data_IF_677190231648
#
_entry.id   IF_677190231648
#
_cell.length_a   1.000
_cell.length_b   1.000
_cell.length_c   1.000
_cell.angle_alpha   90.00
_cell.angle_beta   90.00
_cell.angle_gamma   90.00
#
_symmetry.space_group_name_H-M   'P 1'
#
loop_
_entity.id
_entity.type
_entity.pdbx_description
1 polymer ?
#
# COMPACT_ATOMS: atom_id res chain seq x y z
N UNK A 1 1.79 19.53 1.69
CA UNK A 1 0.63 19.05 1.20
C UNK A 1 0.50 18.21 -0.33
N UNK A 2 -0.43 17.33 -0.41
CA UNK A 2 -0.60 16.49 -1.84
C UNK A 2 -1.44 17.61 -2.70
N UNK A 3 0.14 18.09 -4.14
CA UNK A 3 -0.56 18.29 -5.37
C UNK A 3 -1.60 17.98 -5.58
N UNK A 4 -2.43 18.45 -6.56
CA UNK A 4 -3.74 17.65 -6.98
C UNK A 4 -3.83 18.31 -8.86
N UNK A 5 -4.42 17.78 -9.58
CA UNK A 5 -4.87 18.03 -10.71
C UNK A 5 -6.05 18.49 -10.65
N UNK A 6 -6.66 18.99 -11.77
CA UNK A 6 -8.02 19.36 -11.74
C UNK A 6 -8.48 18.96 -13.33
N UNK A 7 -9.45 18.33 -12.73
CA UNK A 7 -10.43 17.17 -14.25
C UNK A 7 -10.83 18.45 -15.41
N UNK A 8 -10.21 18.48 -16.46
CA UNK A 8 -11.05 19.61 -17.31
C UNK A 8 -12.69 19.35 -17.44
N UNK A 9 -12.80 18.07 -17.61
CA UNK A 9 -14.34 17.90 -17.54
C UNK A 9 -15.74 18.16 -16.76
N UNK A 10 -15.19 17.83 -15.49
CA UNK A 10 -16.00 18.02 -14.43
C UNK A 10 -15.76 18.84 -13.44
N UNK A 11 -14.38 19.40 -13.42
CA UNK A 11 -13.73 19.95 -12.45
C UNK A 11 -13.84 19.75 -11.20
N UNK A 12 -13.27 17.77 -10.68
CA UNK A 12 -12.81 17.67 -10.05
C UNK A 12 -11.36 18.07 -9.35
N UNK A 13 -11.34 17.79 -8.20
CA UNK A 13 -9.49 17.64 -7.81
C UNK A 13 -9.24 16.09 -7.69
N UNK A 14 -8.21 16.02 -8.61
CA UNK A 14 -7.68 14.70 -8.07
C UNK A 14 -6.49 14.58 -7.83
N UNK A 15 -5.52 12.96 -7.68
CA UNK A 15 -4.67 12.91 -6.96
C UNK A 15 -3.82 13.08 -8.20
N UNK A 16 -2.25 13.80 -8.28
CA UNK A 16 -1.05 14.37 -8.84
C UNK A 16 -1.19 12.90 -9.81
N UNK A 17 -0.85 11.58 -9.31
CA UNK A 17 -0.56 10.38 -9.94
C UNK A 17 -1.87 9.25 -10.37
N UNK A 18 -3.06 10.28 -10.71
CA UNK A 18 -3.84 9.48 -10.93
C UNK A 18 -4.03 10.02 -12.42
N UNK A 19 -4.37 8.86 -13.32
CA UNK A 19 -4.08 9.55 -14.97
C UNK A 19 -5.65 9.71 -15.81
N UNK A 20 -6.82 9.18 -14.89
CA UNK A 20 -8.25 9.30 -14.76
C UNK A 20 -8.89 10.15 -13.88
N UNK A 21 -9.90 10.62 -14.08
CA UNK A 21 -11.07 11.48 -13.19
C UNK A 21 -11.05 10.40 -12.34
N UNK A 22 -11.48 10.19 -10.96
CA UNK A 22 -12.17 9.80 -10.04
C UNK A 22 -13.75 9.82 -10.17
N UNK A 23 -13.82 11.22 -10.70
CA UNK A 23 -15.35 11.01 -10.36
C UNK A 23 -16.01 10.58 -11.55
N UNK A 24 -15.55 11.08 -13.18
CA UNK A 24 -15.82 11.26 -14.41
C UNK A 24 -15.23 10.29 -14.96
N UNK A 25 -14.19 9.89 -14.87
CA UNK A 25 -12.99 8.58 -15.58
C UNK A 25 -12.42 9.16 -16.90
N UNK A 26 -12.68 11.08 -17.17
CA UNK A 26 -11.67 11.13 -17.95
C UNK A 26 -10.31 11.64 -18.05
N UNK A 27 -9.60 11.46 -19.08
CA UNK A 27 -8.60 10.99 -18.98
C UNK A 27 -7.79 12.76 -18.19
N UNK A 28 -7.11 12.44 -17.51
CA UNK A 28 -6.14 13.53 -16.46
C UNK A 28 -4.72 13.73 -17.59
N UNK A 29 -4.65 15.42 -17.95
CA UNK A 29 -3.12 15.37 -17.99
C UNK A 29 -2.37 16.04 -17.75
N UNK A 30 -1.53 15.16 -17.12
CA UNK A 30 -0.46 15.46 -15.96
C UNK A 30 1.15 14.77 -15.84
N UNK A 31 1.31 14.86 -17.05
CA UNK A 31 2.97 14.24 -17.74
C UNK A 31 3.68 14.65 -17.28
N UNK A 32 3.87 15.41 -16.48
CA UNK A 32 5.16 16.60 -15.66
C UNK A 32 5.16 15.62 -14.33
N UNK A 33 3.81 15.07 -13.72
CA UNK A 33 4.20 13.65 -12.73
C UNK A 33 5.06 12.82 -13.04
N UNK A 34 4.38 11.84 -14.80
CA UNK A 34 5.18 10.95 -15.29
C UNK A 34 6.32 11.19 -15.78
N UNK A 35 7.28 11.80 -15.46
CA UNK A 35 8.13 12.33 -16.48
C UNK A 35 9.73 12.09 -15.45
N UNK A 36 10.10 11.22 -15.03
CA UNK A 36 11.18 10.84 -14.76
C UNK A 36 12.56 11.52 -14.94
N UNK A 37 12.77 12.24 -13.56
CA UNK A 37 13.63 13.21 -13.77
C UNK A 37 15.08 12.81 -12.66
N UNK A 38 15.84 12.16 -12.86
CA UNK A 38 16.80 11.89 -12.07
C UNK A 38 17.69 13.10 -11.16
N UNK A 39 17.38 14.41 -11.38
CA UNK A 39 17.78 14.94 -10.65
C UNK A 39 16.66 15.07 -9.15
N UNK A 40 15.17 14.28 -9.28
CA UNK A 40 14.83 14.25 -8.19
C UNK A 40 14.99 13.04 -7.67
N UNK A 41 16.37 12.23 -7.66
CA UNK A 41 16.57 10.84 -7.36
C UNK A 41 17.56 11.69 -6.01
N UNK A 42 18.75 12.25 -6.86
CA UNK A 42 19.39 13.23 -6.13
C UNK A 42 19.17 14.43 -5.27
N UNK A 43 18.25 14.64 -5.34
CA UNK A 43 17.81 15.52 -4.20
C UNK A 43 16.87 14.81 -3.04
N UNK A 44 16.29 13.43 -3.38
CA UNK A 44 15.58 13.10 -2.30
C UNK A 44 16.56 12.06 -1.56
N UNK A 45 17.37 11.43 -2.34
CA UNK A 45 18.22 10.66 -1.65
C UNK A 45 19.56 11.49 -1.03
N UNK A 46 19.66 12.75 -0.85
CA UNK A 46 20.46 13.84 -0.14
C UNK A 46 21.25 13.02 1.18
N UNK A 47 22.22 13.78 1.39
CA UNK A 47 22.92 13.33 2.66
C UNK A 47 22.10 14.47 4.01
N UNK A 48 21.60 15.58 3.14
CA UNK A 48 20.62 16.50 4.06
C UNK A 48 19.21 15.33 4.68
N UNK A 49 18.76 15.00 3.35
CA UNK A 49 17.79 14.23 4.23
C UNK A 49 17.95 13.04 5.00
N UNK A 50 18.91 12.50 5.05
CA UNK A 50 19.31 11.78 5.88
C UNK A 50 19.32 12.02 7.12
N UNK A 51 20.18 12.77 7.30
CA UNK A 51 20.07 13.94 8.39
C UNK A 51 18.98 14.04 9.35
N UNK A 52 17.97 14.59 8.60
CA UNK A 52 16.81 14.92 9.16
C UNK A 52 15.97 13.40 9.25
N UNK A 53 15.93 12.65 8.67
CA UNK A 53 15.49 11.11 9.14
C UNK A 53 16.10 10.64 10.09
N UNK A 54 17.14 10.91 10.63
CA UNK A 54 18.06 10.51 11.74
C UNK A 54 17.70 10.83 13.19
N UNK A 55 17.13 12.51 12.89
CA UNK A 55 16.78 13.49 13.81
C UNK A 55 15.31 13.50 13.82
N UNK A 56 14.32 13.20 13.26
CA UNK A 56 12.95 13.61 13.46
C UNK A 56 12.09 11.83 13.30
N UNK A 57 11.84 11.52 14.49
CA UNK A 57 11.34 10.34 14.83
C UNK A 57 9.42 10.19 14.18
N UNK A 58 9.15 8.86 13.94
CA UNK A 58 7.83 8.95 12.96
C UNK A 58 7.12 8.81 14.78
N UNK A 59 6.66 9.86 15.01
CA UNK A 59 5.42 10.15 16.16
C UNK A 59 4.25 9.35 16.24
N UNK A 60 3.47 9.60 16.96
CA UNK A 60 1.93 9.23 17.23
C UNK A 60 1.00 10.29 16.30
N UNK A 61 1.13 11.65 16.80
CA UNK A 61 0.40 12.96 16.12
C UNK A 61 0.72 12.86 14.52
N UNK A 62 2.11 12.40 14.29
CA UNK A 62 2.41 12.33 12.84
C UNK A 62 1.95 11.39 11.82
N UNK A 63 1.75 10.54 12.60
CA UNK A 63 1.17 9.31 11.97
C UNK A 63 -0.19 9.03 11.94
N UNK A 64 -1.17 9.44 12.49
CA UNK A 64 -2.56 10.34 12.94
C UNK A 64 -2.44 10.79 11.57
N UNK A 65 -1.74 12.26 11.45
CA UNK A 65 -1.90 12.76 10.35
C UNK A 65 -1.89 12.60 8.62
N UNK A 66 -0.99 10.71 9.05
CA UNK A 66 -0.72 10.19 7.69
C UNK A 66 -2.26 9.78 7.59
N UNK A 67 -2.39 8.88 8.55
CA UNK A 67 -3.79 7.90 8.65
C UNK A 67 -5.13 8.70 7.94
N UNK A 68 -5.03 10.27 8.61
CA UNK A 68 -6.58 10.83 8.10
C UNK A 68 -5.76 11.39 6.79
N UNK A 69 -5.34 11.36 6.47
CA UNK A 69 -4.58 12.50 5.41
C UNK A 69 -5.16 11.31 3.72
N UNK A 70 -4.82 9.67 4.72
CA UNK A 70 -4.97 8.93 3.82
C UNK A 70 -6.74 8.69 3.25
N UNK A 71 -7.27 8.81 4.81
CA UNK A 71 -8.75 8.29 4.77
C UNK A 71 -9.12 9.84 4.19
N UNK A 72 -9.18 10.84 4.16
CA UNK A 72 -9.80 12.46 3.24
C UNK A 72 -9.59 12.53 1.60
N UNK A 73 -8.99 11.35 1.31
CA UNK A 73 -8.45 10.93 -0.01
C UNK A 73 -9.78 10.11 -0.59
N UNK A 74 -10.41 9.20 0.11
CA UNK A 74 -11.58 8.53 -0.05
C UNK A 74 -12.74 9.19 0.16
N UNK A 75 -12.97 10.26 1.70
CA UNK A 75 -13.91 11.12 1.63
C UNK A 75 -13.98 12.17 0.48
N UNK A 76 -13.03 12.40 -0.12
CA UNK A 76 -13.26 13.91 -1.09
C UNK A 76 -14.08 13.37 -2.31
N UNK A 77 -14.16 11.72 -2.61
CA UNK A 77 -14.44 11.40 -3.69
C UNK A 77 -15.19 10.33 -3.33
N UNK A 78 -15.95 9.93 -2.71
CA UNK A 78 -16.82 8.52 -2.13
C UNK A 78 -17.50 9.22 -0.95
N UNK A 79 -18.46 9.98 -0.79
CA UNK A 79 -19.66 10.57 -0.04
C UNK A 79 -20.85 8.97 0.47
N UNK A 80 -20.61 8.45 0.85
CA UNK A 80 -21.72 7.08 1.14
C UNK A 80 -21.12 6.67 2.72
N UNK A 81 -22.08 5.94 3.43
CA UNK A 81 -21.99 5.31 4.10
C UNK A 81 -21.39 3.98 4.49
N UNK A 82 -20.77 3.38 5.52
CA UNK A 82 -20.47 2.31 5.37
C UNK A 82 -21.52 0.77 4.93
N UNK A 83 -21.10 0.28 3.52
CA UNK A 83 -22.13 -0.96 3.56
C UNK A 83 -21.58 -2.05 3.44
N UNK A 84 -22.23 -3.04 3.17
CA UNK A 84 -21.38 -4.38 2.93
C UNK A 84 -20.64 -4.42 1.71
N UNK A 85 -19.83 -5.02 1.76
CA UNK A 85 -18.71 -5.83 0.53
C UNK A 85 -19.48 -6.49 -0.67
N UNK A 86 -19.42 -5.73 -1.71
CA UNK A 86 -19.91 -6.18 -2.99
C UNK A 86 -18.90 -5.17 -4.04
N UNK A 87 -18.85 -5.91 -5.22
CA UNK A 87 -17.56 -5.70 -6.38
C UNK A 87 -18.38 -4.32 -6.43
N UNK A 88 -19.59 -3.75 -7.24
CA UNK A 88 -20.22 -2.38 -7.69
C UNK A 88 -19.00 -0.96 -6.50
N UNK A 89 -19.70 -1.59 -5.33
CA UNK A 89 -18.96 -0.95 -4.41
C UNK A 89 -17.54 -1.06 -4.09
N UNK A 90 -17.02 -2.29 -3.84
CA UNK A 90 -15.56 -2.06 -3.66
C UNK A 90 -14.49 -1.22 -4.68
N UNK A 91 -15.29 -1.49 -6.19
CA UNK A 91 -14.73 -1.00 -7.15
C UNK A 91 -15.08 0.52 -7.10
N UNK A 92 -15.96 1.29 -6.42
CA UNK A 92 -16.00 2.75 -6.29
C UNK A 92 -15.00 3.48 -5.22
N UNK A 93 -15.23 2.10 -4.11
CA UNK A 93 -13.88 2.70 -3.01
C UNK A 93 -12.75 2.86 -3.11
N UNK A 94 -12.15 1.89 -3.93
CA UNK A 94 -10.87 1.18 -4.38
C UNK A 94 -10.59 3.04 -5.48
N UNK A 95 -11.62 3.17 -6.17
CA UNK A 95 -11.04 4.41 -7.60
C UNK A 95 -10.01 5.38 -7.19
N UNK A 96 -10.61 6.11 -6.01
CA UNK A 96 -9.59 6.94 -6.08
C UNK A 96 -7.78 6.40 -5.04
N UNK A 97 -7.57 4.85 -4.70
CA UNK A 97 -6.38 4.48 -4.39
C UNK A 97 -5.69 4.38 -5.84
N UNK A 98 -7.01 3.11 -6.01
CA UNK A 98 -6.10 2.13 -6.86
C UNK A 98 -7.28 2.17 -8.24
N UNK A 99 -6.82 2.04 -9.33
CA UNK A 99 -7.93 1.18 -10.44
C UNK A 99 -7.65 -0.24 -10.65
N UNK A 100 -9.25 -0.73 -10.00
CA UNK A 100 -9.74 -1.92 -10.13
C UNK A 100 -9.94 -2.10 -12.03
N UNK A 101 -9.61 -3.42 -12.42
CA UNK A 101 -9.54 -4.07 -13.60
C UNK A 101 -9.89 -5.37 -13.95
N UNK A 102 -9.80 -5.57 -14.78
CA UNK A 102 -9.59 -7.55 -15.27
C UNK A 102 -8.29 -7.28 -16.22
N UNK A 103 -7.23 -8.50 -16.05
CA UNK A 103 -5.99 -8.12 -16.31
C UNK A 103 -6.74 -9.12 -17.94
N UNK A 104 -6.56 -8.61 -18.90
CA UNK A 104 -6.80 -9.03 -20.60
C UNK A 104 -5.35 -9.45 -20.91
N UNK A 105 -4.55 -9.68 -20.18
CA UNK A 105 -3.03 -9.72 -20.78
C UNK A 105 -2.84 -11.49 -19.95
N UNK A 106 -3.35 -11.42 -19.24
CA UNK A 106 -3.30 -12.84 -18.51
C UNK A 106 -1.31 -12.75 -18.15
N UNK A 107 -1.11 -11.93 -17.21
CA UNK A 107 0.28 -11.71 -17.05
C UNK A 107 0.61 -12.77 -15.68
N UNK A 108 -0.67 -12.94 -14.95
CA UNK A 108 0.34 -13.45 -13.48
C UNK A 108 -1.29 -14.72 -13.46
N UNK A 109 -1.02 -15.81 -14.55
CA UNK A 109 -2.10 -16.81 -14.45
C UNK A 109 -2.38 -17.86 -13.31
N UNK A 110 -0.97 -17.97 -12.43
CA UNK A 110 -1.96 -18.60 -11.16
C UNK A 110 -2.56 -17.87 -10.06
N UNK A 111 -2.50 -16.35 -9.74
CA UNK A 111 -3.03 -15.41 -9.32
C UNK A 111 -4.02 -15.16 -9.68
N UNK A 112 -5.63 -15.08 -8.14
CA UNK A 112 -6.81 -14.76 -8.87
C UNK A 112 -7.24 -13.35 -9.22
N UNK A 113 -5.70 -12.22 -8.01
CA UNK A 113 -5.34 -11.35 -8.42
C UNK A 113 -3.81 -10.69 -8.40
N UNK A 114 -3.82 -9.28 -8.55
CA UNK A 114 -2.61 -8.83 -8.18
C UNK A 114 -2.56 -7.37 -8.24
N UNK A 115 -2.05 -6.66 -7.10
CA UNK A 115 -1.87 -5.28 -7.09
C UNK A 115 -0.57 -4.79 -7.55
N UNK A 116 -0.18 -4.37 -8.87
CA UNK A 116 0.67 -3.61 -9.68
C UNK A 116 0.66 -2.05 -9.39
N UNK A 117 1.45 -1.20 -9.61
CA UNK A 117 1.17 0.43 -9.51
C UNK A 117 0.21 1.36 -9.62
N UNK A 118 -0.44 1.52 -8.50
CA UNK A 118 -1.83 1.96 -8.69
C UNK A 118 -2.77 1.26 -9.02
N UNK A 119 -2.79 0.23 -9.68
CA UNK A 119 -4.02 -0.95 -10.40
C UNK A 119 -4.12 -1.95 -9.55
N UNK A 120 -5.54 -2.37 -9.59
CA UNK A 120 -5.36 -3.78 -8.77
C UNK A 120 -6.01 -4.74 -10.24
N UNK A 121 -5.52 -5.75 -10.62
CA UNK A 121 -5.93 -6.38 -11.33
C UNK A 121 -6.33 -8.02 -10.97
N UNK A 122 -7.97 -8.12 -11.47
CA UNK A 122 -8.54 -9.00 -11.24
C UNK A 122 -8.70 -10.60 -12.50
N UNK A 123 -8.16 -11.51 -12.37
CA UNK A 123 -7.88 -12.60 -13.39
C UNK A 123 -9.16 -12.97 -13.84
N UNK A 124 -9.62 -13.06 -14.92
CA UNK A 124 -10.73 -13.52 -15.75
C UNK A 124 -11.08 -14.92 -15.29
N UNK A 125 -10.14 -15.75 -15.04
CA UNK A 125 -10.57 -17.20 -14.86
C UNK A 125 -10.60 -17.27 -13.07
N UNK A 126 -11.07 -15.92 -11.91
CA UNK A 126 -11.25 -15.55 -10.99
C UNK A 126 -12.88 -15.94 -10.47
N UNK A 127 -13.14 -17.06 -9.98
CA UNK A 127 -14.51 -17.11 -9.24
C UNK A 127 -15.24 -16.03 -9.10
N UNK A 128 -16.67 -15.82 -9.63
CA UNK A 128 -16.99 -14.19 -9.40
C UNK A 128 -17.23 -13.83 -7.63
N UNK A 129 -17.83 -15.02 -6.59
CA UNK A 129 -17.89 -14.96 -5.30
C UNK A 129 -16.37 -14.81 -4.70
N UNK A 130 -15.08 -14.88 -5.22
CA UNK A 130 -13.98 -14.57 -4.47
C UNK A 130 -13.67 -13.09 -5.09
N UNK A 131 -13.81 -12.65 -6.17
CA UNK A 131 -13.65 -10.94 -6.47
C UNK A 131 -13.72 -10.28 -5.08
N UNK A 132 -14.77 -9.78 -4.57
CA UNK A 132 -14.98 -8.85 -3.36
C UNK A 132 -13.33 -9.28 -2.30
N UNK A 133 -13.24 -10.58 -1.97
CA UNK A 133 -12.18 -10.76 -1.34
C UNK A 133 -10.97 -10.02 -2.22
N UNK A 134 -10.55 -10.50 -3.28
CA UNK A 134 -9.51 -10.27 -4.45
C UNK A 134 -9.14 -8.81 -4.12
N UNK A 135 -10.18 -8.17 -4.33
CA UNK A 135 -10.58 -6.18 -4.34
C UNK A 135 -10.06 -5.77 -3.08
N UNK A 136 -10.54 -6.22 -1.81
CA UNK A 136 -10.16 -6.13 -0.55
C UNK A 136 -8.71 -6.23 -0.31
N UNK A 137 -8.39 -7.52 -0.68
CA UNK A 137 -6.67 -7.71 -0.31
C UNK A 137 -5.78 -7.11 -0.94
N UNK A 138 -6.01 -7.17 -2.64
CA UNK A 138 -4.89 -5.56 -3.61
C UNK A 138 -5.44 -4.23 -2.90
N UNK A 139 -6.50 -4.15 -2.52
CA UNK A 139 -6.73 -2.71 -1.93
C UNK A 139 -5.80 -2.06 -0.22
N UNK A 140 -5.29 -3.39 -0.04
CA UNK A 140 -4.92 -3.32 1.45
C UNK A 140 -3.64 -3.27 1.28
N UNK A 141 -3.00 -3.60 0.16
CA UNK A 141 -1.53 -3.64 -0.01
C UNK A 141 -1.15 -2.51 -0.61
N UNK A 142 -2.35 -1.56 -1.60
CA UNK A 142 -2.23 -0.60 -1.50
C UNK A 142 -2.05 0.60 -0.65
N UNK A 143 -3.06 0.52 0.27
CA UNK A 143 -3.20 1.30 1.47
C UNK A 143 -2.23 1.46 2.46
N UNK A 144 -1.39 -0.05 2.79
CA UNK A 144 -0.09 -0.24 3.37
C UNK A 144 1.18 0.58 2.90
N UNK A 145 1.12 0.72 1.50
CA UNK A 145 2.56 0.80 0.66
C UNK A 145 1.89 2.57 0.46
N UNK A 146 0.72 3.44 0.33
CA UNK A 146 0.34 4.43 0.81
C UNK A 146 0.77 5.03 2.16
N UNK A 147 0.48 4.46 3.14
CA UNK A 147 0.82 4.60 4.44
C UNK A 147 2.79 4.47 4.71
N UNK A 148 3.23 4.23 3.79
CA UNK A 148 4.80 4.21 3.59
C UNK A 148 5.09 5.41 3.15
N UNK A 149 4.34 5.69 1.53
CA UNK A 149 4.73 7.09 1.19
C UNK A 149 4.86 8.32 1.62
N UNK A 150 3.29 7.90 2.16
CA UNK A 150 2.47 9.47 3.46
C UNK A 150 3.80 9.40 4.37
N UNK A 151 4.60 8.67 5.08
CA UNK A 151 5.39 8.65 6.28
C UNK A 151 6.70 8.91 5.66
N UNK A 152 6.93 8.67 4.14
CA UNK A 152 8.31 9.87 3.77
C UNK A 152 8.18 10.92 3.46
N UNK A 153 6.77 11.29 2.69
CA UNK A 153 6.66 12.41 2.58
C UNK A 153 6.46 13.40 3.68
N UNK A 154 5.89 13.41 4.94
CA UNK A 154 5.95 13.55 6.62
C UNK A 154 7.09 14.12 6.59
N UNK A 155 7.77 13.03 6.83
CA UNK A 155 9.28 13.23 8.00
C UNK A 155 10.25 14.04 7.04
N UNK A 156 10.28 14.05 5.74
CA UNK A 156 11.06 14.84 4.33
C UNK A 156 10.54 16.24 4.43
N UNK A 157 9.20 16.51 4.61
CA UNK A 157 7.87 17.71 4.32
C UNK A 157 8.48 17.79 2.91
N UNK A 158 8.37 16.71 2.15
CA UNK A 158 8.56 16.32 0.40
C UNK A 158 7.04 16.40 -0.08
N UNK A 159 6.58 16.61 -1.24
CA UNK A 159 5.50 15.97 -2.30
C UNK A 159 5.69 14.81 -3.00
N UNK A 160 4.88 13.76 -3.08
CA UNK A 160 4.86 13.05 -3.81
C UNK A 160 5.21 13.02 -4.94
N UNK A 161 6.10 12.00 -5.34
CA UNK A 161 6.87 12.15 -6.72
C UNK A 161 7.38 10.48 -6.89
N UNK A 162 7.86 10.25 -8.24
CA UNK A 162 7.83 9.28 -8.91
C UNK A 162 8.84 7.74 -7.83
N UNK A 163 9.69 9.04 -7.66
CA UNK A 163 11.32 7.89 -6.53
C UNK A 163 10.34 7.98 -5.00
N UNK A 164 9.26 8.28 -4.52
CA UNK A 164 8.89 8.29 -2.90
C UNK A 164 7.83 7.19 -3.81
N UNK A 165 7.32 7.05 -4.67
CA UNK A 165 6.00 5.80 -5.49
C UNK A 165 7.13 4.64 -5.56
N UNK A 166 8.44 4.34 -6.01
CA UNK A 166 9.47 3.60 -6.07
C UNK A 166 10.14 3.20 -5.00
N UNK A 167 10.35 4.58 -4.21
CA UNK A 167 10.98 3.51 -3.07
C UNK A 167 10.08 3.06 -2.00
N UNK A 168 8.67 2.83 -2.05
CA UNK A 168 7.87 2.36 -0.96
C UNK A 168 7.76 0.82 -1.83
N UNK A 169 8.11 1.05 -3.19
CA UNK A 169 7.55 -0.36 -4.12
C UNK A 169 9.03 -1.06 -4.08
N UNK A 170 10.07 -1.00 -4.22
CA UNK A 170 11.22 -1.26 -3.38
C UNK A 170 11.41 -1.51 -2.31
N UNK A 171 10.93 -0.74 -1.32
CA UNK A 171 10.81 -1.58 0.26
C UNK A 171 10.02 -2.80 0.58
N UNK A 172 8.82 -2.87 -0.09
CA UNK A 172 7.50 -4.05 0.03
C UNK A 172 7.48 -4.79 -0.90
N UNK A 173 8.59 -5.28 -2.08
CA UNK A 173 9.31 -6.25 -2.65
C UNK A 173 10.39 -6.73 -2.98
N UNK A 174 11.25 -6.05 -2.65
CA UNK A 174 12.72 -6.34 -2.53
C UNK A 174 13.52 -6.96 -0.88
N UNK A 175 12.73 -6.43 0.26
CA UNK A 175 12.89 -6.67 1.25
C UNK A 175 11.81 -7.86 1.94
N UNK A 176 12.61 -9.08 2.12
CA UNK A 176 11.52 -10.03 2.25
C UNK A 176 10.94 -10.26 3.85
N UNK A 177 11.34 -9.64 4.52
CA UNK A 177 10.60 -9.33 6.05
C UNK A 177 9.66 -8.38 5.38
N UNK A 178 9.35 -7.26 4.94
CA UNK A 178 8.66 -6.19 4.10
C UNK A 178 7.53 -6.90 3.69
N UNK A 179 8.03 -8.12 2.64
CA UNK A 179 6.64 -8.57 1.87
C UNK A 179 6.10 -9.51 2.95
N UNK A 180 6.60 -10.43 3.87
CA UNK A 180 5.78 -10.91 4.58
C UNK A 180 4.60 -9.83 5.38
N UNK A 181 5.28 -8.88 5.92
CA UNK A 181 4.60 -7.41 6.56
C UNK A 181 3.33 -7.50 5.39
N UNK A 182 3.65 -7.11 3.97
CA UNK A 182 2.56 -6.62 3.55
C UNK A 182 1.51 -7.74 3.18
N UNK A 183 2.03 -9.11 2.91
CA UNK A 183 0.72 -9.88 2.76
C UNK A 183 -0.10 -10.64 3.65
N UNK A 184 0.89 -10.25 5.02
CA UNK A 184 0.58 -10.55 6.01
C UNK A 184 -0.88 -9.61 6.66
N UNK A 185 -0.59 -8.40 6.26
CA UNK A 185 -1.41 -6.91 6.25
C UNK A 185 -2.71 -7.22 5.59
N UNK A 186 -2.54 -7.71 4.32
CA UNK A 186 -3.61 -7.83 3.38
C UNK A 186 -4.65 -9.24 3.35
N UNK A 187 -4.12 -9.94 3.85
CA UNK A 187 -4.88 -11.48 4.68
C UNK A 187 -5.89 -10.79 5.23
N UNK A 188 -4.84 -10.12 6.69
CA UNK A 188 -5.51 -9.65 7.91
C UNK A 188 -6.79 -8.64 7.47
N UNK A 189 -7.01 -8.21 6.31
CA UNK A 189 -7.90 -7.23 6.13
C UNK A 189 -8.92 -7.62 5.70
N UNK A 190 -8.69 -8.79 4.75
CA UNK A 190 -9.58 -9.55 3.96
C UNK A 190 -10.46 -10.58 4.57
N UNK A 191 -9.59 -11.41 5.33
CA UNK A 191 -10.34 -11.93 6.29
C UNK A 191 -11.31 -10.80 7.67
N UNK A 192 -11.22 -9.80 7.99
CA UNK A 192 -11.76 -8.62 8.87
C UNK A 192 -13.48 -8.50 7.85
N UNK A 193 -12.90 -8.06 6.47
CA UNK A 193 -14.16 -7.66 5.77
C UNK A 193 -14.95 -8.77 5.51
N UNK A 194 -14.59 -9.40 4.87
CA UNK A 194 -15.02 -10.85 4.25
C UNK A 194 -14.31 -12.16 4.58
N UNK A 195 -14.42 -12.61 5.83
CA UNK A 195 -14.31 -13.94 6.47
C UNK A 195 -14.56 -14.91 5.34
N UNK A 196 -15.84 -14.93 4.89
CA UNK A 196 -16.83 -16.15 4.07
C UNK A 196 -15.63 -16.23 2.48
N UNK A 197 -14.78 -15.76 2.04
CA UNK A 197 -13.57 -15.63 1.07
C UNK A 197 -12.32 -15.86 1.23
N UNK A 198 -12.27 -15.21 2.35
CA UNK A 198 -10.90 -15.82 2.98
C UNK A 198 -10.19 -16.95 2.91
N UNK A 199 -9.21 -17.18 2.15
CA UNK A 199 -9.07 -18.72 1.97
C UNK A 199 -7.73 -19.55 2.67
N UNK A 200 -7.36 -18.68 3.75
CA UNK A 200 -6.28 -18.58 4.67
C UNK A 200 -4.71 -17.99 4.08
N UNK A 201 -3.88 -17.75 4.64
CA UNK A 201 -2.38 -16.99 4.87
C UNK A 201 -1.69 -17.51 3.53
N UNK A 202 -2.27 -18.74 2.49
CA UNK A 202 -1.51 -19.66 1.52
C UNK A 202 -0.26 -18.55 0.53
N UNK A 203 -0.40 -17.07 0.38
CA UNK A 203 0.84 -16.56 0.06
C UNK A 203 1.49 -16.10 1.02
N UNK A 204 1.76 -15.96 2.58
CA UNK A 204 2.26 -15.52 3.60
C UNK A 204 3.21 -17.00 3.72
N UNK A 205 2.58 -18.25 3.39
CA UNK A 205 3.37 -19.25 4.13
C UNK A 205 4.33 -19.75 2.91
N UNK A 206 3.76 -19.20 1.50
CA UNK A 206 4.81 -19.50 0.54
C UNK A 206 5.61 -18.69 0.46
N UNK A 207 5.73 -17.66 0.96
CA UNK A 207 7.16 -16.26 1.63
C UNK A 207 7.97 -17.21 2.62
N UNK A 208 7.43 -18.05 3.35
CA UNK A 208 7.86 -18.56 4.78
C UNK A 208 8.91 -19.33 4.33
N UNK A 209 8.50 -20.21 3.23
CA UNK A 209 8.61 -21.88 2.66
C UNK A 209 10.62 -21.35 1.90
N UNK A 210 10.23 -20.23 1.18
CA UNK A 210 10.99 -19.43 0.48
C UNK A 210 12.91 -19.51 0.30
N UNK A 211 12.69 -19.00 2.28
CA UNK A 211 13.68 -18.49 2.51
C UNK A 211 14.44 -19.18 3.76
N UNK A 212 15.76 -19.26 3.53
CA UNK A 212 16.58 -19.12 5.16
C UNK A 212 16.59 -17.64 5.93
N UNK A 213 15.19 -17.68 6.48
CA UNK A 213 14.37 -16.62 7.37
C UNK A 213 14.89 -16.90 8.76
N UNK A 214 15.22 -15.28 9.14
CA UNK A 214 15.47 -15.53 10.36
C UNK A 214 14.16 -15.40 11.19
N UNK A 215 14.14 -16.39 12.02
CA UNK A 215 12.94 -16.56 13.13
C UNK A 215 12.24 -15.80 14.11
N UNK A 216 13.22 -14.75 14.69
CA UNK A 216 12.98 -14.05 15.45
C UNK A 216 12.25 -12.58 14.83
N UNK A 217 13.39 -12.45 13.15
CA UNK A 217 12.57 -11.74 12.48
C UNK A 217 11.50 -11.77 11.75
N UNK A 218 10.78 -12.81 11.66
CA UNK A 218 9.75 -13.37 10.82
C UNK A 218 8.42 -12.85 11.77
N UNK A 219 8.86 -13.50 13.00
CA UNK A 219 7.60 -13.22 14.37
C UNK A 219 7.71 -11.44 14.75
N UNK A 220 8.94 -10.55 14.40
CA UNK A 220 8.79 -9.37 14.35
C UNK A 220 7.97 -8.81 13.15
N UNK A 221 8.10 -9.31 12.03
CA UNK A 221 8.03 -8.86 10.68
C UNK A 221 5.74 -9.24 10.65
N UNK A 222 5.97 -10.38 11.23
CA UNK A 222 4.10 -10.56 11.74
C UNK A 222 3.96 -9.62 13.03
N UNK A 223 4.15 -9.45 13.97
CA UNK A 223 3.56 -8.35 14.37
C UNK A 223 3.64 -7.02 14.22
N UNK A 224 4.36 -6.80 13.17
CA UNK A 224 4.26 -5.52 12.77
C UNK A 224 2.80 -5.55 11.52
N UNK A 225 2.92 -6.64 11.03
CA UNK A 225 1.71 -6.45 9.87
C UNK A 225 0.84 -6.61 10.52
N UNK A 226 0.60 -7.13 11.76
CA UNK A 226 -0.70 -7.20 12.52
C UNK A 226 -1.49 -6.02 13.12
N UNK A 227 -0.02 -5.19 13.66
CA UNK A 227 -0.45 -4.13 14.00
C UNK A 227 -0.80 -2.90 13.28
N UNK A 228 -0.02 -3.14 11.83
CA UNK A 228 -0.51 -1.95 10.95
C UNK A 228 -1.76 -2.61 10.53
N UNK A 229 -2.21 -3.37 9.89
CA UNK A 229 -3.60 -3.79 9.43
C UNK A 229 -4.64 -3.44 10.31
N UNK A 230 -4.32 -3.35 11.26
CA UNK A 230 -5.88 -2.20 12.17
C UNK A 230 -5.68 -1.18 11.55
N UNK A 231 -4.88 -0.42 11.49
CA UNK A 231 -4.86 1.26 10.69
C UNK A 231 -5.22 0.44 9.17
N UNK A 232 -4.90 0.03 8.29
CA UNK A 232 -5.39 -0.19 7.17
C UNK A 232 -7.52 -0.59 7.41
N UNK A 233 -7.79 -1.69 8.36
CA UNK A 233 -8.99 -1.49 9.02
C UNK A 233 -9.59 -0.55 8.98
N UNK A 234 -9.18 0.41 10.06
CA UNK A 234 -9.37 1.96 10.22
C UNK A 234 -9.52 2.46 9.11
N UNK A 235 -8.75 2.60 8.52
CA UNK A 235 -9.08 3.44 6.81
C UNK A 235 -10.32 2.81 6.28
N UNK A 236 -10.36 1.93 5.97
CA UNK A 236 -11.46 0.76 5.51
C UNK A 236 -13.20 0.84 6.01
N UNK A 237 -12.83 0.89 7.57
CA UNK A 237 -14.05 0.73 8.04
C UNK A 237 -14.70 2.03 7.97
N UNK A 238 -14.55 2.70 7.36
CA UNK A 238 -15.40 4.84 6.76
C UNK A 238 -15.90 4.34 5.57
N UNK A 239 -15.67 3.15 5.20
CA UNK A 239 -16.23 2.97 3.51
C UNK A 239 -17.05 1.56 3.62
N UNK A 240 -16.35 0.70 4.46
CA UNK A 240 -17.26 -1.12 4.10
C UNK A 240 -17.17 -1.24 5.71
N UNK A 241 -18.68 -1.92 5.46
CA UNK A 241 -19.49 -2.52 6.85
C UNK A 241 -18.82 -4.09 6.75
N UNK A 242 -17.79 -4.41 7.83
CA UNK A 242 -17.42 -5.94 7.61
C UNK A 242 -19.08 -6.69 8.04
N UNK A 243 -18.65 -8.17 6.77
CA UNK A 243 -19.76 -8.60 6.72
C UNK A 243 -20.18 -9.46 7.33
N UNK A 244 -19.83 -9.78 8.96
CA UNK A 244 -20.19 -10.60 9.84
C UNK A 244 -19.17 -10.23 11.02
N UNK A 245 -20.23 -9.87 12.14
CA UNK A 245 -19.36 -9.56 13.59
C UNK A 245 -18.28 -10.70 14.32
N UNK A 246 -17.04 -10.85 13.40
CA UNK A 246 -16.17 -11.65 14.09
C UNK A 246 -15.77 -10.72 14.60
N UNK A 247 -15.53 -11.35 15.93
CA UNK A 247 -14.94 -10.91 17.15
C UNK A 247 -13.34 -11.49 16.89
N UNK A 248 -12.36 -9.88 16.51
CA UNK A 248 -10.80 -10.14 16.16
C UNK A 248 -10.19 -11.18 17.25
N UNK A 249 -10.01 -10.67 17.99
CA UNK A 249 -9.94 -11.99 19.71
C UNK A 249 -9.96 -13.28 19.16
N UNK A 250 -10.78 -13.90 18.44
CA UNK A 250 -10.79 -15.42 18.36
C UNK A 250 -10.16 -15.86 17.02
N UNK A 251 -9.81 -15.05 15.96
CA UNK A 251 -8.98 -15.49 15.01
C UNK A 251 -7.21 -16.14 15.01
N UNK A 252 -7.52 -17.46 15.54
CA UNK A 252 -6.36 -18.38 15.52
C UNK A 252 -5.57 -18.29 14.31
N UNK A 253 -4.27 -17.25 13.77
CA UNK A 253 -3.22 -17.68 13.26
C UNK A 253 -2.37 -18.69 14.10
N UNK A 254 -2.91 -19.82 14.32
CA UNK A 254 -2.41 -20.88 15.06
C UNK A 254 -1.66 -21.79 13.90
N UNK A 255 -2.26 -21.72 12.80
CA UNK A 255 -1.65 -22.38 11.60
C UNK A 255 0.07 -22.00 11.17
N UNK A 256 0.26 -21.07 11.46
CA UNK A 256 1.31 -20.19 11.06
C UNK A 256 2.54 -20.66 11.84
N UNK A 257 2.42 -21.33 13.32
CA UNK A 257 3.67 -21.84 14.15
C UNK A 257 4.48 -20.56 14.69
N UNK A 258 4.10 -19.55 14.54
CA UNK A 258 5.02 -18.19 14.97
C UNK A 258 4.46 -17.07 15.99
N UNK A 259 4.89 -16.97 17.00
CA UNK A 259 4.60 -16.07 18.21
C UNK A 259 3.90 -14.66 17.72
N UNK A 260 2.56 -14.59 17.29
CA UNK A 260 2.50 -13.29 16.88
C UNK A 260 1.67 -12.53 17.94
N UNK A 261 2.35 -11.28 18.07
CA UNK A 261 1.69 -10.34 19.33
C UNK A 261 1.52 -9.04 18.61
N UNK A 262 0.25 -8.53 18.74
CA UNK A 262 0.11 -6.92 18.82
C UNK A 262 0.98 -6.35 19.19
N UNK A 263 1.70 -5.19 18.86
CA UNK A 263 3.13 -4.19 19.20
C UNK A 263 1.90 -3.02 19.62
N UNK A 264 2.20 -2.44 20.80
CA UNK A 264 1.97 -1.01 21.00
C UNK A 264 2.05 -0.25 19.89
N UNK A 265 1.44 1.12 19.99
CA UNK A 265 1.69 1.81 19.22
C UNK A 265 3.46 2.50 18.94
N UNK A 266 3.66 2.91 20.07
CA UNK A 266 5.48 2.96 19.87
C UNK A 266 6.17 2.18 19.33
N UNK A 267 5.59 1.08 19.37
CA UNK A 267 6.80 -0.25 19.00
C UNK A 267 6.65 -0.46 17.56
N UNK A 268 5.10 -0.40 17.10
CA UNK A 268 4.56 -0.06 15.60
C UNK A 268 5.15 0.99 14.71
N UNK A 269 5.27 2.10 15.37
CA UNK A 269 5.77 3.04 14.77
C UNK A 269 7.71 3.26 14.62
N UNK A 270 7.93 2.96 15.95
CA UNK A 270 9.50 2.51 15.61
C UNK A 270 10.06 1.29 14.84
N UNK A 271 9.45 0.64 14.88
CA UNK A 271 9.51 -0.65 13.60
C UNK A 271 9.46 0.21 12.21
N UNK A 272 8.23 0.31 11.64
CA UNK A 272 7.92 1.15 10.40
C UNK A 272 8.99 2.35 10.12
N UNK A 273 9.43 3.04 11.39
CA UNK A 273 10.71 4.35 11.07
C UNK A 273 11.51 3.74 11.02
N UNK A 274 12.08 2.65 11.65
CA UNK A 274 13.21 1.95 11.45
C UNK A 274 13.62 1.54 9.96
N UNK A 275 12.40 0.53 9.55
CA UNK A 275 12.82 -0.05 8.32
C UNK A 275 13.06 1.26 7.12
N UNK A 276 11.95 1.95 6.67
CA UNK A 276 11.99 3.42 6.36
C UNK A 276 13.14 3.44 6.14
N UNK A 277 13.91 4.39 7.36
CA UNK A 277 15.20 5.04 7.71
C UNK A 277 16.64 4.44 7.39
N UNK A 278 16.33 2.86 7.58
CA UNK A 278 17.58 2.04 7.24
C UNK A 278 17.80 1.51 5.51
N UNK A 279 16.36 1.45 5.05
CA UNK A 279 16.03 1.48 3.60
C UNK A 279 16.82 2.72 2.83
N UNK A 280 16.11 3.35 3.18
CA UNK A 280 16.44 4.82 2.69
C UNK A 280 18.41 5.66 2.65
N UNK A 281 18.53 4.63 3.74
CA UNK A 281 20.34 5.04 3.84
C UNK A 281 20.68 4.01 2.79
N UNK A 282 20.76 3.25 2.64
CA UNK A 282 21.00 2.27 1.82
C UNK A 282 20.89 2.70 0.65
N UNK A 283 19.80 2.99 0.46
CA UNK A 283 19.37 3.60 -1.05
C UNK A 283 20.92 4.61 -1.33
N UNK A 284 20.86 5.43 -0.35
CA UNK A 284 21.67 7.52 -0.55
C UNK A 284 22.66 6.77 -0.43
N UNK A 285 23.45 5.70 0.44
CA UNK A 285 24.61 4.98 0.44
C UNK A 285 25.09 4.69 -1.03
N UNK A 286 24.21 3.61 -1.91
CA UNK A 286 24.77 2.99 -3.08
C UNK A 286 24.02 3.52 -4.22
N UNK A 287 24.02 5.17 -4.39
CA UNK A 287 23.15 5.81 -5.47
C UNK A 287 23.41 5.26 -6.75
N UNK A 288 24.83 4.92 -7.37
CA UNK A 288 25.17 4.25 -8.42
C UNK A 288 24.21 3.46 -8.69
N UNK A 289 24.19 2.30 -7.87
CA UNK A 289 23.39 0.87 -8.03
C UNK A 289 22.05 1.09 -7.77
N UNK A 290 21.42 1.53 -6.99
CA UNK A 290 19.91 1.96 -6.75
C UNK A 290 19.43 2.74 -7.65
N UNK A 291 20.17 3.66 -8.47
CA UNK A 291 19.24 4.83 -9.69
C UNK A 291 18.71 3.40 -10.30
N UNK A 292 19.46 2.94 -11.20
CA UNK A 292 18.62 1.83 -12.50
C UNK A 292 17.49 1.22 -11.66
N UNK A 293 17.21 0.43 -10.65
CA UNK A 293 16.71 0.06 -10.34
C UNK A 293 15.55 0.32 -9.75
N UNK A 294 15.22 1.85 -8.94
CA UNK A 294 14.11 2.80 -9.05
C UNK A 294 14.19 3.32 -10.12
N UNK A 295 14.96 3.28 -10.88
CA UNK A 295 14.36 4.09 -12.18
C UNK A 295 13.69 3.13 -13.46
N UNK A 296 13.90 1.51 -13.30
CA UNK A 296 13.10 0.49 -13.50
C UNK A 296 11.79 0.24 -13.21
N UNK A 297 11.74 0.44 -11.62
CA UNK A 297 10.12 1.12 -11.01
C UNK A 297 9.47 1.63 -11.45
N UNK A 298 10.16 3.41 -11.36
CA UNK A 298 9.35 4.23 -12.24
C UNK A 298 9.17 3.91 -13.46
N UNK A 299 9.59 3.82 -14.19
CA UNK A 299 9.29 2.84 -16.13
C UNK A 299 8.30 2.16 -15.47
N UNK A 300 8.12 1.05 -14.99
CA UNK A 300 7.18 0.02 -14.40
C UNK A 300 5.95 1.21 -14.27
N UNK A 301 6.16 1.71 -13.28
CA UNK A 301 4.88 3.04 -12.55
C UNK A 301 4.36 3.70 -13.88
N UNK A 302 5.14 4.06 -14.90
CA UNK A 302 4.61 5.06 -15.80
C UNK A 302 3.77 4.14 -16.95
N UNK A 303 4.52 3.10 -17.36
CA UNK A 303 3.67 1.67 -18.53
C UNK A 303 2.39 1.23 -17.73
N UNK A 304 2.33 1.24 -16.46
CA UNK A 304 1.38 0.96 -15.81
C UNK A 304 -0.26 2.02 -15.88
N UNK A 305 0.19 3.49 -16.05
CA UNK A 305 -0.84 4.38 -15.56
C UNK A 305 -0.34 5.34 -16.84
N UNK A 306 0.34 5.29 -18.50
CA UNK A 306 -0.24 5.99 -19.53
C UNK A 306 -0.39 5.45 -20.58
#
# INVERSE_FOLDING_TARGET
>A
MNAKVICENCGHANALNQNQCSQCDETLRNYAYFKNDFREFYKLFSKDNIEILKKIPLTDTAYDSIINSIVDIGNENYQVFPENANVQHLIKIAKPYARVQYDNANRHPNFYSYYSFNKIFINRLTPNELIPGAIIHELAHHLFNEIIKQSVMHLLNVEKNLYIESFAWYLTLQNEYMQIVNEFVSHRVQEYFVPEHFTGYTSVLELLDEGNLDKDKIETALSVGLSVSKDVIFILEKYISPSLSVNPDIIQYLNLGFDIRSLDEQNKLNAMYTIIVETFEFIAGHKRDMQPVLNDLNQSYIEYNI
#
